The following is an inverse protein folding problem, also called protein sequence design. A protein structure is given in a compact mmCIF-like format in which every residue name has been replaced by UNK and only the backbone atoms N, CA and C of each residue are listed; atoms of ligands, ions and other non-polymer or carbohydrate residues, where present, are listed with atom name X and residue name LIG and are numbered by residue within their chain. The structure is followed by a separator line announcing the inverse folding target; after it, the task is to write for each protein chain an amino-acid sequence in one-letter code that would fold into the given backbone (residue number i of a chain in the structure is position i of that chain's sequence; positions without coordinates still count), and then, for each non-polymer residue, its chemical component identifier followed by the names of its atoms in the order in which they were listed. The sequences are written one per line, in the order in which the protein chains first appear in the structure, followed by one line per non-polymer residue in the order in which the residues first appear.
data_IF_198484676992
#
_entry.id   IF_198484676992
#
_cell.length_a   1.000
_cell.length_b   1.000
_cell.length_c   1.000
_cell.angle_alpha   90.00
_cell.angle_beta   90.00
_cell.angle_gamma   90.00
#
_symmetry.space_group_name_H-M   'P 1'
#
loop_
_entity.id
_entity.type
_entity.pdbx_description
1 polymer ?
#
# COMPACT_ATOMS: atom_id res chain seq x y z
N UNK A 1 -4.24 30.78 -18.05
CA UNK A 1 -2.78 29.96 -17.87
C UNK A 1 -3.30 28.30 -17.56
N UNK A 2 -3.22 27.39 -18.27
CA UNK A 2 -3.55 26.01 -17.55
C UNK A 2 -2.92 26.44 -16.43
N UNK A 3 -3.27 25.33 -15.01
CA UNK A 3 -2.60 25.09 -13.93
C UNK A 3 -1.92 23.57 -14.34
N UNK A 4 -0.51 23.36 -13.53
CA UNK A 4 0.26 22.31 -13.68
C UNK A 4 -0.81 21.25 -13.40
N UNK A 5 -1.84 21.56 -12.76
CA UNK A 5 -3.22 19.90 -12.70
C UNK A 5 -3.52 19.60 -14.39
N UNK A 6 -4.04 20.98 -14.58
CA UNK A 6 -4.77 20.77 -16.34
C UNK A 6 -3.65 19.93 -16.81
N UNK A 7 -2.48 20.40 -17.18
CA UNK A 7 -1.14 20.02 -18.15
C UNK A 7 -1.24 18.51 -17.74
N UNK A 8 -1.22 18.02 -16.03
CA UNK A 8 -0.83 16.97 -15.70
C UNK A 8 -2.10 15.56 -16.27
N UNK A 9 -3.49 16.38 -16.10
CA UNK A 9 -4.64 16.00 -16.67
C UNK A 9 -4.37 15.61 -18.46
N UNK A 10 -3.74 16.38 -19.32
CA UNK A 10 -4.15 16.49 -20.71
C UNK A 10 -3.00 15.75 -21.11
N UNK A 11 -1.30 15.28 -20.28
CA UNK A 11 -0.62 14.09 -20.62
C UNK A 11 -1.37 13.03 -20.13
N UNK A 12 -2.55 12.57 -19.26
CA UNK A 12 -3.13 11.13 -18.51
C UNK A 12 -4.14 11.15 -19.88
N UNK A 13 -4.98 11.83 -20.40
CA UNK A 13 -5.64 11.92 -21.71
C UNK A 13 -5.37 11.29 -22.64
N UNK A 14 -3.95 12.07 -23.27
CA UNK A 14 -2.83 11.34 -24.61
C UNK A 14 -2.52 10.38 -24.28
N UNK A 15 -2.27 10.05 -23.13
CA UNK A 15 -1.43 8.41 -22.73
C UNK A 15 -2.60 7.30 -22.85
N UNK A 16 -3.98 7.96 -22.46
CA UNK A 16 -5.11 6.82 -23.08
C UNK A 16 -5.08 6.54 -24.47
N UNK A 17 -5.26 8.11 -25.36
CA UNK A 17 -4.84 7.79 -26.92
C UNK A 17 -4.51 6.91 -27.29
N UNK A 18 -3.28 7.16 -26.81
CA UNK A 18 -2.15 6.56 -27.10
C UNK A 18 -2.29 5.07 -27.17
N UNK A 19 -2.57 4.82 -25.62
CA UNK A 19 -2.88 3.06 -25.75
C UNK A 19 -4.11 2.64 -26.54
N UNK A 20 -5.03 3.72 -26.48
CA UNK A 20 -5.87 3.33 -27.25
C UNK A 20 -6.12 2.97 -28.27
N UNK A 21 -5.19 3.53 -29.32
CA UNK A 21 -4.54 3.88 -30.75
C UNK A 21 -4.27 2.28 -30.94
N UNK A 22 -3.18 1.34 -29.92
CA UNK A 22 -2.77 0.30 -29.84
C UNK A 22 -4.17 -0.54 -29.81
N UNK A 23 -4.75 -0.58 -28.52
CA UNK A 23 -5.35 -1.79 -27.93
C UNK A 23 -6.95 -1.71 -28.67
N UNK A 24 -7.25 -0.86 -28.98
CA UNK A 24 -9.28 0.07 -29.60
C UNK A 24 -9.80 -0.32 -28.62
N UNK A 25 -9.71 -0.47 -27.54
CA UNK A 25 -10.32 -0.63 -25.90
C UNK A 25 -9.35 0.22 -25.39
N UNK A 26 -10.59 1.08 -24.56
CA UNK A 26 -10.57 1.93 -23.38
C UNK A 26 -10.34 1.49 -22.22
N UNK A 27 -10.83 0.18 -21.45
CA UNK A 27 -10.33 -0.60 -20.65
C UNK A 27 -8.90 -0.61 -20.28
N UNK A 28 -8.49 -1.52 -21.56
CA UNK A 28 -7.30 -2.06 -21.63
C UNK A 28 -6.36 -1.14 -21.75
N UNK A 29 -6.60 0.09 -21.85
CA UNK A 29 -6.11 1.35 -22.28
C UNK A 29 -5.91 1.96 -20.82
N UNK A 30 -6.69 1.68 -20.12
CA UNK A 30 -6.62 2.11 -18.34
C UNK A 30 -5.97 1.22 -17.38
N UNK A 31 -5.98 -0.33 -17.60
CA UNK A 31 -5.13 -1.40 -17.56
C UNK A 31 -3.92 -0.59 -17.93
N UNK A 32 -3.18 -0.64 -19.09
CA UNK A 32 -1.69 -0.35 -19.45
C UNK A 32 -1.45 0.50 -18.88
N UNK A 33 -2.37 2.03 -18.14
CA UNK A 33 -1.61 3.40 -18.17
C UNK A 33 -1.63 3.30 -16.37
N UNK A 34 -2.30 2.31 -15.75
CA UNK A 34 -2.41 2.09 -14.53
C UNK A 34 -0.72 0.95 -14.26
N UNK A 35 -0.43 0.07 -15.02
CA UNK A 35 0.60 -0.52 -15.29
C UNK A 35 1.58 0.39 -15.14
N UNK A 36 2.03 1.27 -16.30
CA UNK A 36 2.76 2.41 -16.42
C UNK A 36 2.62 2.95 -15.06
N UNK A 37 1.84 3.50 -15.01
CA UNK A 37 1.97 4.68 -13.40
C UNK A 37 2.98 3.55 -11.98
N UNK A 38 2.49 2.57 -12.22
CA UNK A 38 3.07 1.38 -11.33
C UNK A 38 4.89 1.07 -11.25
N UNK A 39 5.05 0.88 -12.93
CA UNK A 39 6.43 0.90 -13.37
C UNK A 39 7.36 1.86 -12.34
N UNK A 40 6.72 3.63 -13.10
CA UNK A 40 6.87 4.82 -12.72
C UNK A 40 7.23 4.77 -11.21
N UNK A 41 6.73 4.75 -10.09
CA UNK A 41 6.46 4.71 -8.81
C UNK A 41 6.91 3.09 -8.43
N UNK A 42 7.16 2.29 -8.79
CA UNK A 42 7.74 1.20 -8.39
C UNK A 42 8.80 0.80 -7.13
N UNK A 43 9.82 2.17 -7.69
CA UNK A 43 11.25 2.32 -6.80
C UNK A 43 11.00 2.69 -5.64
N UNK A 44 9.74 3.62 -5.03
CA UNK A 44 9.04 4.68 -4.51
C UNK A 44 7.98 3.59 -3.42
N UNK A 45 7.46 3.17 -4.21
CA UNK A 45 6.74 1.68 -3.49
C UNK A 45 7.61 0.60 -2.70
N UNK A 46 9.11 0.31 -3.57
CA UNK A 46 9.67 -0.60 -2.73
C UNK A 46 10.12 -0.17 -1.42
N UNK A 47 10.64 1.35 -1.42
CA UNK A 47 11.33 1.60 -0.39
C UNK A 47 10.10 1.73 0.87
N UNK A 48 9.26 1.75 0.67
CA UNK A 48 7.94 1.90 1.31
C UNK A 48 7.82 0.87 2.44
N UNK A 49 7.34 -0.57 1.32
CA UNK A 49 7.01 -1.85 1.88
C UNK A 49 8.16 -2.29 2.32
N UNK A 50 9.65 -2.28 2.31
CA UNK A 50 10.82 -2.26 3.40
C UNK A 50 9.96 -2.01 4.60
N UNK A 51 10.47 -0.23 4.62
CA UNK A 51 10.43 0.25 5.71
C UNK A 51 9.25 0.05 6.85
N UNK A 52 7.72 -0.45 5.99
CA UNK A 52 6.90 -1.05 6.90
C UNK A 52 6.99 -2.72 7.26
N UNK A 53 7.70 -3.65 6.52
CA UNK A 53 8.51 -4.65 7.18
C UNK A 53 9.13 -4.57 8.51
N UNK A 54 10.25 -3.24 8.30
CA UNK A 54 11.01 -2.63 9.50
C UNK A 54 10.00 -2.90 10.77
N UNK A 55 8.94 -2.11 10.66
CA UNK A 55 7.95 -1.57 11.57
C UNK A 55 7.33 -2.71 12.06
N UNK A 56 7.17 -3.77 11.31
CA UNK A 56 6.20 -4.97 11.41
C UNK A 56 7.15 -6.08 13.17
N UNK A 57 8.68 -5.69 12.20
CA UNK A 57 9.62 -6.33 13.69
C UNK A 57 9.91 -5.96 14.59
N UNK A 58 9.61 -4.63 14.30
CA UNK A 58 9.62 -3.87 16.14
C UNK A 58 8.22 -4.18 17.02
N UNK A 59 7.17 -4.20 16.31
CA UNK A 59 5.65 -4.89 17.05
C UNK A 59 5.54 -5.85 17.92
N UNK A 60 6.17 -6.70 18.41
CA UNK A 60 6.25 -7.64 19.73
C UNK A 60 6.44 -6.31 20.46
N UNK A 61 7.85 -5.60 20.53
CA UNK A 61 9.00 -4.55 21.63
C UNK A 61 7.91 -3.75 21.74
N UNK A 62 6.55 -2.80 20.92
CA UNK A 62 5.76 -2.14 20.79
C UNK A 62 4.03 -2.96 21.66
N UNK A 63 4.44 -4.16 21.62
CA UNK A 63 3.36 -4.72 22.51
C UNK A 63 3.55 -4.58 23.97
N UNK A 64 5.13 -4.56 24.30
CA UNK A 64 5.56 -5.25 25.48
C UNK A 64 5.56 -3.21 26.15
N UNK A 65 5.92 -2.83 25.56
CA UNK A 65 5.79 -1.44 26.18
C UNK A 65 4.30 -0.53 26.29
N UNK A 66 3.49 -0.80 25.67
CA UNK A 66 1.85 -0.64 25.56
C UNK A 66 1.18 -1.64 26.91
N UNK A 67 1.93 -3.04 27.20
CA UNK A 67 1.23 -3.13 28.49
C UNK A 67 1.73 -2.80 29.77
N UNK A 68 2.96 -2.39 29.67
CA UNK A 68 4.06 -1.75 30.80
C UNK A 68 3.35 -0.83 31.25
N UNK A 69 2.53 0.19 30.19
CA UNK A 69 2.55 1.67 30.03
C UNK A 69 1.15 1.73 30.23
N UNK A 70 0.11 0.96 30.14
CA UNK A 70 -1.55 0.75 29.92
C UNK A 70 -1.82 2.00 30.49
N UNK A 71 -1.61 2.14 31.45
CA UNK A 71 -2.20 3.77 32.50
C UNK A 71 -1.77 4.76 32.61
N UNK A 72 -0.74 4.87 31.63
CA UNK A 72 0.33 6.45 31.59
C UNK A 72 0.39 6.32 29.93
N UNK A 73 -0.44 7.37 29.45
CA UNK A 73 -0.62 7.59 28.21
C UNK A 73 0.43 8.37 27.71
N UNK A 74 0.74 9.32 28.57
CA UNK A 74 1.91 10.47 27.90
C UNK A 74 3.21 9.59 28.12
N UNK A 75 3.39 8.77 28.83
CA UNK A 75 4.48 8.01 29.31
C UNK A 75 4.76 7.05 27.99
N UNK A 76 3.74 6.37 28.30
CA UNK A 76 3.60 5.46 26.73
C UNK A 76 3.96 5.99 25.21
N UNK A 77 3.30 7.25 24.84
CA UNK A 77 3.58 7.89 23.96
C UNK A 77 5.61 8.34 23.63
N UNK A 78 5.47 8.96 24.84
CA UNK A 78 7.18 9.24 24.90
C UNK A 78 7.84 7.88 24.26
N UNK A 79 7.74 6.54 24.90
CA UNK A 79 8.96 5.18 25.26
C UNK A 79 8.58 4.70 23.92
N UNK A 80 7.34 5.00 23.32
CA UNK A 80 7.07 4.51 21.41
C UNK A 80 7.51 5.21 20.91
N UNK A 81 7.62 6.29 20.94
CA UNK A 81 8.41 7.52 19.73
C UNK A 81 10.11 6.85 20.56
N UNK A 82 10.65 6.95 21.60
CA UNK A 82 11.65 6.04 21.58
C UNK A 82 12.11 4.96 20.80
N UNK A 83 11.27 3.92 21.22
CA UNK A 83 11.14 2.62 20.45
C UNK A 83 11.61 2.94 19.19
N UNK A 84 10.54 3.94 18.38
CA UNK A 84 10.91 4.16 17.08
C UNK A 84 12.51 4.12 16.56
N UNK A 85 12.63 5.92 17.37
CA UNK A 85 14.22 6.09 16.93
C UNK A 85 15.32 5.28 17.39
N UNK A 86 15.17 4.71 18.15
CA UNK A 86 16.40 3.87 18.68
C UNK A 86 16.65 2.33 17.51
N UNK A 87 15.40 1.84 17.14
CA UNK A 87 14.81 0.80 15.88
C UNK A 87 15.25 1.83 14.29
N UNK A 88 15.29 3.06 14.54
CA UNK A 88 15.29 3.78 13.68
C UNK A 88 14.12 3.70 12.49
N UNK A 89 13.26 3.34 13.12
CA UNK A 89 12.15 3.14 11.98
C UNK A 89 11.16 4.31 12.08
N UNK A 90 10.87 4.58 10.89
CA UNK A 90 9.87 6.28 10.60
C UNK A 90 8.35 5.34 10.59
N UNK A 91 7.52 5.92 11.42
CA UNK A 91 6.42 5.48 11.53
C UNK A 91 5.10 6.04 10.34
N UNK A 92 5.46 6.94 9.67
CA UNK A 92 4.88 7.68 8.11
C UNK A 92 5.12 7.26 7.40
N UNK A 93 6.05 5.94 7.22
CA UNK A 93 5.75 5.33 5.99
C UNK A 93 4.94 4.35 5.54
N UNK A 94 3.79 4.16 6.75
CA UNK A 94 2.59 2.86 6.43
C UNK A 94 1.32 4.11 6.29
N UNK A 95 1.35 5.12 6.11
CA UNK A 95 0.55 6.46 5.86
C UNK A 95 0.86 6.75 3.95
N UNK A 96 1.89 6.61 4.20
CA UNK A 96 2.88 7.04 2.87
C UNK A 96 2.01 6.99 1.36
N UNK A 97 1.30 5.84 1.07
CA UNK A 97 0.95 4.96 0.19
C UNK A 97 -0.16 5.79 -0.15
N UNK A 98 -1.45 5.83 0.85
CA UNK A 98 -2.18 6.69 0.76
C UNK A 98 -2.21 7.91 0.29
N UNK A 99 -1.23 9.01 0.94
CA UNK A 99 -0.92 10.26 0.92
C UNK A 99 -0.53 10.22 -0.96
N UNK A 100 0.59 9.35 -1.50
CA UNK A 100 0.64 9.11 -2.67
C UNK A 100 -0.31 8.88 -3.76
N UNK A 101 -1.15 8.45 -3.11
CA UNK A 101 -2.33 7.93 -3.51
C UNK A 101 -3.27 9.05 -4.03
N UNK A 102 -3.43 9.14 -3.09
CA UNK A 102 -5.13 10.49 -3.52
C UNK A 102 -5.09 11.57 -4.16
N UNK A 103 -3.76 12.17 -4.79
CA UNK A 103 -3.63 12.94 -5.56
C UNK A 103 -3.59 12.41 -7.23
N UNK A 104 -2.96 11.42 -7.11
CA UNK A 104 -3.23 10.24 -8.72
C UNK A 104 -4.69 9.86 -8.73
N UNK A 105 -5.14 9.65 -7.48
CA UNK A 105 -6.67 9.27 -7.28
C UNK A 105 -7.41 10.28 -8.06
N UNK A 106 -7.54 11.50 -7.51
CA UNK A 106 -8.29 12.92 -7.66
C UNK A 106 -8.01 13.30 -8.85
N UNK A 107 -7.11 12.96 -9.58
CA UNK A 107 -6.79 13.92 -10.79
C UNK A 107 -7.02 12.61 -12.14
N UNK A 108 -7.38 11.03 -11.35
CA UNK A 108 -7.87 10.06 -12.57
C UNK A 108 -9.49 10.14 -12.58
N UNK A 109 -10.02 10.70 -11.37
CA UNK A 109 -10.83 10.78 -11.47
C UNK A 109 -11.72 12.40 -12.32
N UNK A 110 -10.82 13.03 -12.18
CA UNK A 110 -11.20 14.50 -13.01
C UNK A 110 -11.17 14.35 -14.45
N UNK A 111 -10.26 13.25 -14.62
CA UNK A 111 -9.57 12.98 -16.50
C UNK A 111 -10.97 12.49 -16.67
N UNK A 112 -11.20 11.06 -15.83
CA UNK A 112 -11.56 9.85 -16.74
C UNK A 112 -13.12 10.39 -16.67
N UNK A 113 -13.76 11.05 -15.72
CA UNK A 113 -15.09 11.56 -15.87
C UNK A 113 -15.55 13.03 -17.10
N UNK A 114 -14.65 13.67 -17.84
CA UNK A 114 -14.32 14.67 -18.54
C UNK A 114 -13.56 14.07 -19.78
N UNK A 115 -13.23 13.13 -19.67
CA UNK A 115 -12.51 12.43 -21.56
C UNK A 115 -13.59 11.39 -21.86
N UNK A 116 -13.30 12.06 -23.57
CA UNK A 116 -13.94 11.58 -24.35
C UNK A 116 -13.82 10.34 -24.83
N UNK A 117 -14.93 9.31 -24.73
CA UNK A 117 -14.02 8.07 -24.69
C UNK A 117 -14.77 7.89 -26.58
N UNK A 118 -14.22 8.46 -27.82
CA UNK A 118 -14.15 8.21 -29.27
C UNK A 118 -13.44 6.67 -29.68
N UNK A 119 -14.22 6.39 -30.66
CA UNK A 119 -13.25 5.81 -31.80
C UNK A 119 -12.98 6.72 -33.16
N UNK A 120 -12.17 5.99 -33.92
CA UNK A 120 -11.55 6.51 -34.70
C UNK A 120 -12.99 7.06 -36.00
N UNK A 121 -14.07 6.85 -35.57
CA UNK A 121 -15.42 6.94 -36.45
C UNK A 121 -15.69 8.74 -35.84
N UNK A 122 -15.53 8.79 -33.91
CA UNK A 122 -16.49 9.62 -33.53
C UNK A 122 -17.45 8.95 -32.75
N UNK A 123 -17.38 8.02 -32.22
CA UNK A 123 -18.35 7.34 -31.77
C UNK A 123 -18.41 6.81 -30.72
N UNK A 124 -19.11 6.82 -29.43
CA UNK A 124 -18.70 6.51 -28.07
C UNK A 124 -18.44 5.11 -27.95
N UNK A 125 -17.08 4.69 -27.06
CA UNK A 125 -16.67 3.42 -27.47
C UNK A 125 -16.02 2.82 -26.29
N UNK A 126 -16.38 4.27 -25.22
CA UNK A 126 -15.87 3.68 -23.12
C UNK A 126 -16.60 2.36 -22.58
N UNK A 127 -15.92 1.34 -23.54
CA UNK A 127 -17.03 0.04 -22.68
C UNK A 127 -16.07 -1.14 -22.36
N UNK A 128 -15.86 -2.05 -21.29
CA UNK A 128 -14.95 -3.12 -21.00
C UNK A 128 -15.65 -4.09 -20.26
N UNK A 129 -15.56 -5.46 -21.07
CA UNK A 129 -15.99 -6.64 -20.53
C UNK A 129 -17.56 -6.42 -20.86
N UNK A 130 -18.27 -6.74 -19.31
CA UNK A 130 -19.61 -6.55 -18.79
C UNK A 130 -20.11 -4.84 -18.67
N UNK A 131 -19.60 -3.87 -19.33
CA UNK A 131 -19.36 -2.57 -18.96
C UNK A 131 -19.97 -2.40 -20.46
N UNK A 132 -21.43 -1.73 -21.12
CA UNK A 132 -21.98 -2.02 -21.92
C UNK A 132 -20.80 -0.08 -22.33
N UNK A 133 -20.78 -0.12 -23.87
CA UNK A 133 -20.33 0.98 -24.41
C UNK A 133 -20.53 2.27 -24.22
N UNK A 134 -21.97 2.64 -23.96
CA UNK A 134 -22.51 3.79 -23.43
C UNK A 134 -23.69 3.69 -22.38
N UNK A 135 -24.37 4.33 -21.54
CA UNK A 135 -25.14 4.43 -20.98
C UNK A 135 -26.08 5.57 -20.48
N UNK A 136 -27.01 5.66 -20.52
CA UNK A 136 -27.81 6.79 -20.28
C UNK A 136 -27.80 6.95 -18.68
N UNK A 137 -27.58 8.21 -18.15
CA UNK A 137 -27.32 8.91 -16.89
C UNK A 137 -28.08 10.18 -16.66
N UNK A 138 -28.89 10.29 -15.42
CA UNK A 138 -29.32 11.40 -15.18
C UNK A 138 -28.70 12.27 -14.91
N UNK A 139 -28.14 13.49 -15.60
CA UNK A 139 -27.59 14.59 -15.07
C UNK A 139 -28.66 15.71 -14.81
N UNK A 140 -28.11 16.24 -13.45
CA UNK A 140 -29.54 17.68 -13.45
C UNK A 140 -30.45 17.62 -13.93
N UNK A 141 -31.94 16.36 -13.96
CA UNK A 141 -32.64 16.37 -14.43
C UNK A 141 -32.97 15.90 -15.86
N UNK A 142 -31.58 16.26 -16.68
CA UNK A 142 -31.64 15.42 -17.90
C UNK A 142 -30.99 14.25 -18.68
N UNK A 143 -31.69 13.54 -19.43
CA UNK A 143 -31.18 12.35 -19.66
C UNK A 143 -29.94 12.46 -20.56
N UNK A 144 -28.67 11.98 -20.23
CA UNK A 144 -27.15 12.60 -20.45
C UNK A 144 -26.78 11.00 -21.55
N UNK A 145 -26.45 10.42 -22.56
CA UNK A 145 -25.62 9.52 -22.91
C UNK A 145 -24.46 9.78 -22.67
N UNK A 146 -23.45 9.07 -21.55
CA UNK A 146 -22.31 8.63 -21.15
C UNK A 146 -21.55 7.65 -22.08
N UNK A 147 -20.29 7.34 -21.98
CA UNK A 147 -19.43 6.59 -22.17
C UNK A 147 -19.55 5.20 -20.98
N UNK A 148 -19.59 4.20 -21.03
CA UNK A 148 -20.28 3.30 -19.67
C UNK A 148 -18.86 3.41 -18.84
N UNK A 149 -17.89 3.46 -18.94
CA UNK A 149 -16.33 3.75 -17.79
C UNK A 149 -16.58 4.99 -17.72
N UNK A 150 -16.93 5.98 -17.71
CA UNK A 150 -16.94 7.35 -17.09
C UNK A 150 -18.50 7.55 -16.31
N UNK A 151 -19.50 6.22 -16.27
CA UNK A 151 -20.13 6.13 -15.34
C UNK A 151 -20.27 5.20 -14.20
N UNK A 152 -20.98 5.20 -13.26
CA UNK A 152 -20.86 3.81 -12.49
C UNK A 152 -20.85 2.51 -12.54
N UNK A 153 -20.56 1.38 -12.28
CA UNK A 153 -20.86 0.34 -12.29
C UNK A 153 -22.45 0.01 -12.72
N UNK A 154 -23.24 -0.56 -13.48
CA UNK A 154 -24.67 -0.25 -13.54
C UNK A 154 -25.16 -1.97 -14.30
N UNK A 155 -24.39 -2.75 -13.87
CA UNK A 155 -24.75 -4.30 -14.31
C UNK A 155 -26.07 -4.13 -13.74
N UNK A 156 -26.41 -4.36 -12.67
CA UNK A 156 -27.92 -4.89 -12.21
C UNK A 156 -28.46 -4.19 -11.51
N UNK A 157 -30.20 -3.63 -12.17
CA UNK A 157 -30.59 -2.32 -11.80
C UNK A 157 -31.58 -2.92 -10.24
N UNK A 158 -31.43 -1.97 -8.80
CA UNK A 158 -32.39 -2.90 -7.84
C UNK A 158 -33.47 -2.27 -8.03
N UNK A 159 -34.57 -3.11 -7.37
CA UNK A 159 -35.65 -2.46 -7.50
C UNK A 159 -35.87 -1.22 -6.33
N UNK A 160 -37.01 -0.48 -6.49
CA UNK A 160 -36.97 0.62 -5.78
C UNK A 160 -36.05 1.79 -5.53
N UNK A 161 -35.75 1.95 -4.43
CA UNK A 161 -35.29 3.09 -4.30
C UNK A 161 -33.31 2.31 -3.91
N UNK A 162 -33.48 1.22 -4.28
CA UNK A 162 -32.26 0.62 -4.33
C UNK A 162 -32.14 0.13 -2.58
N UNK A 163 -30.59 -0.56 -2.28
CA UNK A 163 -30.18 -0.47 -1.21
C UNK A 163 -28.77 0.53 -0.81
N UNK A 164 -29.41 1.01 0.45
CA UNK A 164 -27.93 2.23 1.23
C UNK A 164 -28.28 3.19 0.06
N UNK A 165 -29.62 3.50 -0.70
CA UNK A 165 -28.64 4.21 -2.12
C UNK A 165 -28.50 4.30 -3.22
N UNK A 166 -27.84 2.97 -3.30
CA UNK A 166 -27.15 2.31 -3.99
C UNK A 166 -28.29 1.76 -5.15
N UNK A 167 -28.25 2.00 -6.31
CA UNK A 167 -29.65 1.83 -7.10
C UNK A 167 -29.46 0.82 -8.31
N UNK A 168 -27.56 0.75 -8.60
CA UNK A 168 -27.02 -0.06 -9.63
C UNK A 168 -26.18 -0.94 -8.73
N UNK A 169 -26.06 -2.30 -9.12
CA UNK A 169 -25.00 -3.50 -8.72
C UNK A 169 -23.96 -3.46 -9.38
N UNK A 170 -22.58 -3.44 -9.29
CA UNK A 170 -21.71 -3.50 -10.14
C UNK A 170 -20.81 -4.28 -9.58
N UNK A 171 -20.19 -5.11 -10.57
CA UNK A 171 -18.88 -6.31 -10.17
C UNK A 171 -17.77 -5.69 -10.02
N UNK A 172 -17.27 -4.16 -10.23
CA UNK A 172 -16.46 -3.80 -10.28
C UNK A 172 -16.03 -3.24 -8.11
N UNK A 173 -16.72 -2.86 -8.15
CA UNK A 173 -16.73 -2.56 -6.67
C UNK A 173 -16.37 -3.49 -5.56
N UNK A 174 -17.46 -4.87 -5.69
CA UNK A 174 -17.11 -5.92 -4.95
C UNK A 174 -15.44 -6.99 -5.28
N UNK A 175 -14.97 -6.37 -6.47
CA UNK A 175 -13.42 -6.82 -6.79
C UNK A 175 -12.56 -5.61 -6.42
N UNK A 176 -13.00 -4.73 -6.06
CA UNK A 176 -12.03 -3.47 -5.84
C UNK A 176 -12.26 -3.99 -3.83
N UNK A 177 -13.04 -4.34 -3.49
CA UNK A 177 -12.99 -4.80 -2.21
C UNK A 177 -12.49 -5.98 -1.32
N UNK A 178 -12.47 -6.97 -2.22
CA UNK A 178 -11.96 -8.08 -1.91
C UNK A 178 -10.78 -8.24 -2.55
N UNK A 179 -9.68 -7.18 -3.42
CA UNK A 179 -8.62 -7.10 -3.62
C UNK A 179 -8.25 -6.15 -2.24
N UNK A 180 -8.59 -5.15 -1.89
CA UNK A 180 -8.02 -4.55 -0.94
C UNK A 180 -8.20 -5.48 0.34
N UNK A 181 -9.17 -5.80 0.20
CA UNK A 181 -8.98 -7.06 1.74
C UNK A 181 -7.78 -7.71 1.65
N UNK A 182 -7.82 -8.28 0.66
CA UNK A 182 -6.39 -9.54 0.45
C UNK A 182 -4.82 -8.84 0.62
N UNK A 183 -5.09 -7.49 0.23
CA UNK A 183 -3.56 -6.70 -0.06
C UNK A 183 -3.60 -5.72 1.38
N UNK A 184 -4.42 -5.58 1.91
CA UNK A 184 -4.56 -5.46 3.32
C UNK A 184 -4.08 -6.84 4.43
N UNK A 185 -4.57 -7.83 3.91
CA UNK A 185 -4.38 -9.22 5.13
C UNK A 185 -3.01 -9.34 4.24
N UNK A 186 -2.20 -9.16 3.16
CA UNK A 186 -1.00 -9.36 3.38
C UNK A 186 -0.05 -8.33 4.18
N UNK A 187 -0.16 -7.36 4.22
CA UNK A 187 0.21 -6.44 5.06
C UNK A 187 0.03 -6.44 6.62
N UNK A 188 -0.82 -6.85 6.76
CA UNK A 188 -1.00 -6.69 8.16
C UNK A 188 -0.97 -8.05 9.14
N UNK A 189 0.33 -7.87 9.94
CA UNK A 189 0.55 -8.71 10.56
C UNK A 189 -0.17 -9.39 12.04
N UNK A 190 -0.60 -10.53 11.95
CA UNK A 190 -1.68 -10.78 13.00
C UNK A 190 -1.30 -10.57 14.86
N UNK A 191 -2.16 -9.41 15.17
CA UNK A 191 -2.07 -8.77 16.39
C UNK A 191 -2.87 -9.70 17.04
N UNK A 192 -2.64 -11.21 17.44
CA UNK A 192 -3.21 -12.04 17.76
C UNK A 192 -3.29 -12.58 19.06
N UNK A 193 -2.73 -12.03 19.96
CA UNK A 193 -3.12 -12.61 21.07
C UNK A 193 -3.22 -11.28 22.34
N UNK A 194 -4.38 -11.02 23.23
CA UNK A 194 -4.64 -10.06 24.60
C UNK A 194 -5.91 -9.52 24.83
N UNK A 195 -6.75 -10.79 25.82
CA UNK A 195 -8.34 -10.08 26.05
C UNK A 195 -8.54 -8.88 26.19
N UNK A 196 -7.43 -8.07 26.71
CA UNK A 196 -8.07 -6.94 27.42
C UNK A 196 -6.90 -5.82 26.68
N UNK A 197 -7.04 -5.96 25.37
CA UNK A 197 -6.58 -4.46 24.31
C UNK A 197 -7.26 -3.86 23.49
N UNK A 198 -8.47 -3.85 23.24
CA UNK A 198 -9.90 -3.64 22.59
C UNK A 198 -9.19 -2.34 21.65
N UNK A 199 -8.39 -0.70 22.09
CA UNK A 199 -7.89 -0.28 21.20
C UNK A 199 -6.99 -0.32 20.32
N UNK A 200 -5.91 -1.08 20.31
CA UNK A 200 -4.87 -1.66 19.11
C UNK A 200 -5.53 -2.86 18.07
N UNK A 201 -6.16 -3.95 18.64
CA UNK A 201 -6.72 -4.80 17.78
C UNK A 201 -8.29 -3.88 17.00
N UNK A 202 -8.65 -3.29 17.28
CA UNK A 202 -10.20 -2.33 16.92
C UNK A 202 -9.49 -1.90 15.75
N UNK A 203 -8.85 -0.99 15.98
CA UNK A 203 -7.96 -0.22 14.99
C UNK A 203 -7.21 -1.13 13.68
N UNK A 204 -6.79 -2.37 13.90
CA UNK A 204 -6.28 -3.27 13.28
C UNK A 204 -7.44 -3.89 12.47
N UNK A 205 -8.33 -4.26 12.85
CA UNK A 205 -9.47 -4.50 12.69
C UNK A 205 -10.14 -3.73 11.13
N UNK A 206 -10.21 -2.72 12.29
CA UNK A 206 -10.99 -1.14 10.93
C UNK A 206 -10.17 -0.84 10.29
N UNK A 207 -8.74 -1.56 9.96
CA UNK A 207 -8.06 -0.83 8.84
C UNK A 207 -8.06 -1.92 8.00
N UNK A 208 -8.29 -3.17 8.47
CA UNK A 208 -7.95 -4.30 7.39
C UNK A 208 -9.63 -4.99 6.71
N UNK A 209 -10.50 -4.60 7.68
CA UNK A 209 -12.03 -5.21 6.95
C UNK A 209 -12.63 -3.68 6.49
N UNK A 210 -12.76 -3.16 7.64
CA UNK A 210 -13.79 -1.80 7.85
C UNK A 210 -13.41 -0.95 6.21
N UNK A 211 -11.96 -0.37 6.10
CA UNK A 211 -11.44 0.38 5.17
C UNK A 211 -12.30 -0.20 3.53
N UNK A 212 -11.29 -1.03 3.23
CA UNK A 212 -11.50 -1.72 2.16
C UNK A 212 -12.92 -1.95 1.88
N UNK A 213 -13.88 -2.32 2.62
CA UNK A 213 -15.57 -2.09 3.06
C UNK A 213 -15.96 -1.23 2.39
N UNK A 214 -15.67 0.36 3.35
CA UNK A 214 -16.03 1.71 2.56
C UNK A 214 -15.56 2.02 1.70
N UNK A 215 -14.30 1.82 0.94
CA UNK A 215 -14.06 2.35 -0.55
C UNK A 215 -14.80 1.57 -1.36
N UNK A 216 -14.86 0.11 -1.40
CA UNK A 216 -15.75 -0.36 -2.02
C UNK A 216 -17.36 -0.17 -2.25
N UNK A 217 -17.82 0.15 -1.26
CA UNK A 217 -19.27 0.82 -0.99
C UNK A 217 -18.92 2.22 -1.32
N UNK A 218 -17.69 2.84 -1.47
CA UNK A 218 -18.09 4.55 -2.22
C UNK A 218 -17.41 4.21 -3.48
N UNK A 219 -16.92 2.76 -4.36
CA UNK A 219 -16.56 2.71 -5.56
C UNK A 219 -18.17 2.62 -6.36
N UNK A 220 -19.43 2.24 -5.64
CA UNK A 220 -20.51 1.93 -6.50
C UNK A 220 -21.00 3.38 -7.14
N UNK A 221 -20.15 4.91 -6.11
CA UNK A 221 -20.94 6.08 -6.69
C UNK A 221 -19.48 6.70 -7.44
N UNK A 222 -18.21 6.00 -7.78
CA UNK A 222 -17.48 6.31 -8.67
C UNK A 222 -17.50 5.86 -10.45
N UNK A 223 -16.81 6.47 -11.47
CA UNK A 223 -16.85 6.15 -12.66
C UNK A 223 -15.91 4.74 -12.57
N UNK A 224 -16.93 3.57 -13.52
CA UNK A 224 -16.16 2.63 -13.47
C UNK A 224 -15.01 2.36 -13.89
N UNK A 225 -14.59 3.40 -14.59
CA UNK A 225 -12.98 3.66 -15.46
C UNK A 225 -11.93 3.71 -14.48
N UNK A 226 -12.62 4.33 -13.40
CA UNK A 226 -11.61 4.68 -11.92
C UNK A 226 -11.38 3.55 -11.34
N UNK A 227 -12.53 2.53 -10.98
CA UNK A 227 -13.08 1.69 -10.06
C UNK A 227 -12.03 0.07 -10.85
N UNK A 228 -11.60 0.53 -11.89
CA UNK A 228 -10.99 -0.33 -13.04
C UNK A 228 -9.76 -0.40 -12.78
N UNK A 229 -8.95 1.17 -12.85
CA UNK A 229 -7.50 1.79 -12.34
C UNK A 229 -7.59 1.52 -10.88
N UNK A 230 -8.49 1.37 -9.91
CA UNK A 230 -8.42 0.87 -8.22
C UNK A 230 -8.40 -0.10 -8.13
N UNK A 231 -9.04 -1.35 -9.18
CA UNK A 231 -8.70 -2.90 -9.13
C UNK A 231 -7.21 -3.05 -9.59
N UNK A 232 -7.17 -2.68 -10.97
CA UNK A 232 -5.83 -3.00 -11.20
C UNK A 232 -5.02 -2.85 -10.36
N UNK A 233 -4.18 -1.65 -10.18
CA UNK A 233 -3.15 -0.90 -8.81
C UNK A 233 -3.17 -1.65 -8.09
N UNK A 234 -4.49 -2.44 -7.34
CA UNK A 234 -4.21 -3.15 -6.00
C UNK A 234 -3.81 -4.01 -6.27
N UNK A 235 -3.80 -4.97 -7.18
CA UNK A 235 -3.78 -6.48 -8.06
C UNK A 235 -2.45 -6.38 -8.28
N UNK A 236 -1.77 -5.24 -8.83
CA UNK A 236 -0.37 -4.81 -9.37
C UNK A 236 0.42 -4.88 -7.59
N UNK A 237 -0.09 -4.11 -6.61
CA UNK A 237 0.45 -3.63 -5.14
C UNK A 237 0.01 -4.95 -4.66
N UNK A 238 -0.57 -6.11 -4.58
CA UNK A 238 -0.22 -7.54 -4.35
C UNK A 238 0.32 -7.90 -5.04
N UNK A 239 0.74 -7.97 -6.20
CA UNK A 239 1.82 -8.78 -6.76
C UNK A 239 3.05 -8.70 -6.21
N UNK A 240 3.45 -7.24 -5.60
CA UNK A 240 4.40 -6.14 -5.40
C UNK A 240 4.87 -6.61 -4.08
N UNK A 241 3.85 -6.50 -3.07
CA UNK A 241 3.65 -7.32 -1.76
C UNK A 241 4.18 -8.70 -1.80
N UNK A 242 3.75 -9.53 -2.41
CA UNK A 242 3.91 -11.14 -2.84
C UNK A 242 5.24 -11.07 -2.82
N UNK A 243 6.01 -10.87 -4.02
CA UNK A 243 7.21 -10.69 -4.30
C UNK A 243 8.04 -9.94 -3.37
N UNK A 244 7.95 -8.85 -2.44
CA UNK A 244 8.46 -8.78 -1.63
C UNK A 244 8.32 -9.35 -0.81
N UNK A 245 7.43 -10.36 0.07
CA UNK A 245 7.03 -10.73 1.03
C UNK A 245 8.50 -12.02 0.91
N UNK A 246 8.25 -12.89 -0.04
CA UNK A 246 9.20 -14.07 -0.80
C UNK A 246 10.48 -13.69 0.03
N UNK A 247 10.94 -12.46 -0.32
CA UNK A 247 12.30 -11.69 0.01
C UNK A 247 13.34 -11.33 1.24
N UNK A 248 12.45 -11.78 2.18
CA UNK A 248 12.76 -11.05 3.24
C UNK A 248 12.54 -12.19 4.81
N UNK A 249 13.36 -12.52 5.44
CA UNK A 249 13.33 -13.97 6.57
C UNK A 249 11.97 -13.04 7.50
N UNK A 250 11.55 -14.42 7.48
CA UNK A 250 10.27 -14.25 8.82
C UNK A 250 10.68 -13.64 10.29
N UNK A 251 9.42 -13.11 10.35
CA UNK A 251 10.15 -12.46 12.12
C UNK A 251 10.11 -13.41 13.25
N UNK A 252 10.57 -14.49 12.81
CA UNK A 252 10.84 -15.75 13.94
C UNK A 252 12.27 -15.92 14.60
N UNK A 253 13.09 -15.30 13.96
CA UNK A 253 14.67 -15.21 14.00
C UNK A 253 14.63 -13.93 15.17
N UNK A 254 14.36 -13.11 15.52
CA UNK A 254 14.75 -11.77 16.07
C UNK A 254 14.85 -12.17 17.19
N UNK A 255 16.02 -11.98 18.35
CA UNK A 255 15.90 -12.05 19.54
C UNK A 255 14.99 -10.79 20.64
N UNK A 256 14.98 -11.83 21.42
CA UNK A 256 13.17 -11.28 22.42
C UNK A 256 14.22 -10.46 23.93
N UNK A 257 15.22 -9.91 23.20
CA UNK A 257 15.66 -9.00 24.52
C UNK A 257 15.87 -7.53 23.73
N UNK A 258 14.96 -6.61 24.51
CA UNK A 258 15.20 -5.11 24.91
C UNK A 258 14.31 -4.92 25.59
N UNK A 259 14.63 -4.18 27.35
CA UNK A 259 14.64 -3.40 28.04
C UNK A 259 16.03 -3.42 28.76
N UNK A 260 16.96 -2.13 28.24
CA UNK A 260 17.97 -1.71 28.85
C UNK A 260 17.50 -1.29 30.38
N UNK A 261 17.40 -2.27 31.40
CA UNK A 261 17.06 -1.88 32.84
C UNK A 261 18.52 -2.04 33.76
N UNK A 262 19.15 -0.39 33.70
CA UNK A 262 19.93 -0.55 34.86
C UNK A 262 20.59 -1.41 35.08
N UNK A 263 22.34 -1.44 34.49
CA UNK A 263 23.81 -1.88 34.92
C UNK A 263 24.04 -2.59 36.36
N UNK A 264 23.73 -3.90 36.23
CA UNK A 264 23.98 -4.66 37.40
C UNK A 264 25.35 -5.38 36.86
N UNK A 265 26.10 -5.27 37.02
CA UNK A 265 27.84 -5.62 37.03
C UNK A 265 27.55 -6.97 36.62
N UNK A 266 27.96 -7.30 35.71
CA UNK A 266 28.31 -8.51 34.79
C UNK A 266 29.49 -9.56 35.55
N UNK A 267 29.41 -10.44 36.72
CA UNK A 267 30.35 -11.50 36.91
C UNK A 267 30.33 -12.39 35.74
N UNK A 268 32.01 -12.44 35.61
CA UNK A 268 32.66 -13.24 34.99
C UNK A 268 32.13 -14.52 34.46
N UNK A 269 31.13 -14.42 32.89
CA UNK A 269 31.68 -15.83 32.51
C UNK A 269 31.94 -15.82 31.02
N UNK A 270 32.95 -16.79 30.65
CA UNK A 270 33.51 -17.55 29.54
C UNK A 270 32.60 -16.80 28.30
N UNK A 271 33.17 -16.24 26.95
CA UNK A 271 32.39 -16.70 25.87
C UNK A 271 32.18 -17.78 24.72
N UNK A 272 30.49 -17.95 25.16
CA UNK A 272 30.15 -19.36 23.91
C UNK A 272 30.46 -18.74 22.76
N UNK A 273 30.56 -19.72 21.50
CA UNK A 273 31.20 -19.67 20.11
C UNK A 273 30.04 -18.55 19.49
N UNK A 274 30.71 -17.57 18.74
CA UNK A 274 30.08 -16.93 18.04
C UNK A 274 29.31 -17.89 16.77
N UNK A 275 28.01 -17.88 16.62
CA UNK A 275 27.31 -18.32 15.48
C UNK A 275 27.50 -17.20 14.02
N UNK A 276 27.76 -17.92 13.32
CA UNK A 276 27.86 -17.34 12.20
C UNK A 276 26.79 -16.97 11.32
N UNK A 277 26.69 -15.40 11.24
CA UNK A 277 25.53 -15.32 10.75
C UNK A 277 25.36 -14.96 9.28
N UNK A 278 24.76 -16.23 8.64
CA UNK A 278 24.71 -16.25 7.52
C UNK A 278 24.67 -14.87 6.32
N UNK A 279 25.22 -14.80 5.32
CA UNK A 279 24.69 -13.53 4.64
C UNK A 279 23.33 -13.08 4.24
N UNK A 280 22.82 -12.14 4.36
CA UNK A 280 21.62 -11.97 3.78
C UNK A 280 21.65 -11.23 2.12
N UNK A 281 20.72 -11.50 1.85
CA UNK A 281 20.67 -11.53 0.37
C UNK A 281 20.19 -10.12 -0.20
N UNK A 282 21.28 -9.06 -1.03
CA UNK A 282 21.45 -7.90 -0.80
C UNK A 282 19.69 -7.93 -1.68
N UNK A 283 19.15 -6.54 -0.92
CA UNK A 283 17.74 -6.14 -1.26
C UNK A 283 18.03 -4.73 -2.02
N UNK A 284 17.70 -3.90 -3.17
CA UNK A 284 17.62 -2.58 -3.87
C UNK A 284 17.13 -1.93 -2.61
N UNK A 285 17.34 -0.47 -1.96
CA UNK A 285 17.03 0.13 -0.87
C UNK A 285 17.32 -0.19 0.45
N UNK A 286 17.80 -1.65 0.56
CA UNK A 286 18.05 -2.35 1.91
C UNK A 286 19.32 -1.38 2.46
N UNK A 287 19.93 -1.15 3.26
CA UNK A 287 21.08 -0.61 4.02
C UNK A 287 20.90 -1.88 5.38
N UNK A 288 22.15 -2.37 5.63
CA UNK A 288 21.50 -3.41 6.54
C UNK A 288 21.95 -2.90 8.01
N UNK A 289 22.12 -3.43 8.87
CA UNK A 289 21.66 -3.13 10.31
C UNK A 289 22.94 -2.39 10.79
N UNK A 290 24.10 -2.17 10.04
CA UNK A 290 25.43 -2.05 10.20
C UNK A 290 25.51 -0.32 9.22
N UNK A 291 24.35 -0.03 8.23
CA UNK A 291 25.10 0.95 7.24
C UNK A 291 25.51 0.74 6.03
N UNK A 292 25.93 -0.74 5.86
CA UNK A 292 27.19 -1.54 5.00
C UNK A 292 26.69 -1.89 3.51
N UNK A 293 26.98 -1.59 2.78
CA UNK A 293 26.47 -2.32 1.33
C UNK A 293 27.25 -4.21 1.68
N UNK A 294 25.90 -5.21 2.01
CA UNK A 294 26.70 -6.30 2.29
C UNK A 294 27.15 -7.04 1.17
N UNK A 295 27.34 -6.34 -0.02
CA UNK A 295 28.08 -6.81 -1.20
C UNK A 295 29.29 -6.34 -1.44
N UNK A 296 29.39 -5.86 -0.69
CA UNK A 296 31.11 -4.73 -1.12
C UNK A 296 32.24 -5.27 0.09
N UNK A 297 32.71 -6.73 -0.13
CA UNK A 297 33.93 -6.54 1.20
C UNK A 297 34.88 -6.15 0.64
N UNK A 298 35.47 -5.82 0.84
CA UNK A 298 37.10 -5.70 1.53
C UNK A 298 36.68 -5.46 2.62
N UNK A 299 37.57 -6.69 3.00
CA UNK A 299 38.18 -7.21 4.29
C UNK A 299 39.24 -6.65 5.00
N UNK A 300 38.90 -5.31 5.64
CA UNK A 300 40.34 -4.56 6.61
C UNK A 300 40.08 -5.56 8.32
N UNK A 301 41.24 -6.22 7.75
CA UNK A 301 42.19 -7.10 8.96
C UNK A 301 42.86 -6.07 10.17
N UNK A 302 42.22 -5.59 11.20
CA UNK A 302 43.29 -4.77 12.26
C UNK A 302 43.97 -6.69 12.97
N UNK A 303 45.37 -5.73 12.70
CA UNK A 303 46.37 -6.85 13.54
C UNK A 303 46.00 -6.33 14.97
N UNK A 304 46.07 -7.03 15.73
CA UNK A 304 46.22 -6.60 17.37
C UNK A 304 47.94 -6.56 17.41
N UNK A 305 48.52 -5.80 17.64
CA UNK A 305 49.86 -5.92 18.27
C UNK A 305 50.07 -6.27 19.70
N UNK A 306 50.30 -7.40 20.09
CA UNK A 306 50.28 -8.40 21.88
C UNK A 306 51.88 -7.71 21.99
N UNK A 307 51.77 -6.53 23.28
CA UNK A 307 52.23 -6.01 23.80
C UNK A 307 53.21 -7.50 24.64
N UNK A 308 55.04 -7.95 24.21
CA UNK A 308 55.53 -7.86 25.26
C UNK A 308 55.75 -7.44 26.55
N UNK A 309 55.44 -7.92 28.32
CA UNK A 309 55.88 -7.39 29.36
C UNK A 309 56.79 -8.09 29.73
N UNK A 310 58.00 -8.00 30.15
CA UNK A 310 59.32 -8.67 31.25
C UNK A 310 59.81 -9.61 30.01
#
# INVERSE_FOLDING_TARGET
MTSLWDSLGDIFANIIVFLYSFTQNYGIAIILMTVLIRIILYPLMQKQMVSMREMQKIQPLMKTVQEKYKNDKERLNKELMALYKEHKVNPMSGCLPLIIQMPILILLFQVLRKFEYLDSAGKIAGGFLWIPRQVQIIVEGVPKIVAGLAAPDQLIQLPGSGIFGIQYLGILPFLVAGSMYIQQKMTSTDSSTGKDGVSAQQTQKMMTIMMPLMIGFMSFSLPSGLSLYWFTSTLLGVGQQYLTNKKMPTIDEMPKEVVPGKKKKLANKKPEKMVALKEEPWIPGYEGADGGNPSGGKIKTKKYKKGKRR
#
